data_IF_134258325191
#
_entry.id   IF_134258325191
#
_cell.length_a   1.000
_cell.length_b   1.000
_cell.length_c   1.000
_cell.angle_alpha   90.00
_cell.angle_beta   90.00
_cell.angle_gamma   90.00
#
_symmetry.space_group_name_H-M   'P 1'
#
loop_
_entity.id
_entity.type
_entity.pdbx_description
1 polymer ?
#
# COMPACT_ATOMS: atom_id res chain seq x y z
N UNK A 1 4.88 -4.89 -19.52
CA UNK A 1 4.87 -5.60 -21.08
C UNK A 1 3.41 -6.19 -20.70
N UNK A 2 2.08 -6.21 -21.83
CA UNK A 2 0.86 -6.45 -21.84
C UNK A 2 0.86 -7.64 -22.21
N UNK A 3 0.06 -8.76 -21.52
CA UNK A 3 0.03 -10.27 -21.60
C UNK A 3 -1.02 -10.49 -23.55
N UNK A 4 -0.62 -10.35 -24.64
CA UNK A 4 -1.25 -10.70 -25.51
C UNK A 4 -2.06 -11.60 -26.10
N UNK A 5 -3.49 -11.11 -26.09
CA UNK A 5 -4.37 -11.88 -26.02
C UNK A 5 -5.58 -11.05 -26.05
N UNK A 6 -5.57 -9.75 -25.23
CA UNK A 6 -7.45 -9.19 -25.72
C UNK A 6 -7.52 -7.84 -27.21
N UNK A 7 -8.25 -9.38 -27.80
CA UNK A 7 -8.49 -8.80 -28.89
C UNK A 7 -9.97 -7.80 -28.71
N UNK A 8 -9.74 -6.88 -28.62
CA UNK A 8 -11.47 -5.80 -28.62
C UNK A 8 -12.26 -5.90 -29.78
N UNK A 9 -13.15 -6.62 -29.00
CA UNK A 9 -14.26 -6.96 -29.89
C UNK A 9 -15.28 -5.87 -29.76
N UNK A 10 -15.16 -5.05 -30.38
CA UNK A 10 -16.27 -3.97 -30.63
C UNK A 10 -18.02 -4.87 -30.60
N UNK A 11 -18.51 -4.44 -29.55
CA UNK A 11 -20.10 -5.18 -29.53
C UNK A 11 -21.13 -4.06 -29.95
N UNK A 12 -20.93 -4.15 -31.57
CA UNK A 12 -22.41 -3.08 -32.07
C UNK A 12 -23.52 -3.96 -31.91
N UNK A 13 -24.47 -3.00 -31.09
CA UNK A 13 -25.81 -3.18 -30.62
C UNK A 13 -26.88 -3.57 -32.05
N UNK A 14 -27.13 -4.57 -32.20
CA UNK A 14 -28.04 -4.81 -32.99
C UNK A 14 -29.44 -5.24 -32.62
N UNK A 15 -29.91 -4.66 -32.18
CA UNK A 15 -31.91 -4.84 -31.34
C UNK A 15 -33.00 -5.00 -32.52
N UNK A 16 -32.93 -6.29 -33.16
CA UNK A 16 -34.29 -5.81 -33.80
C UNK A 16 -35.43 -6.48 -32.83
N UNK A 17 -36.18 -5.63 -32.82
CA UNK A 17 -37.72 -5.57 -32.10
C UNK A 17 -38.64 -7.19 -32.92
N UNK A 18 -38.92 -7.64 -31.61
CA UNK A 18 -40.31 -8.64 -31.69
C UNK A 18 -40.70 -8.89 -30.04
N UNK A 19 -41.75 -8.81 -29.41
CA UNK A 19 -42.52 -9.59 -28.56
C UNK A 19 -42.73 -11.03 -28.37
N UNK A 20 -42.29 -11.72 -27.93
CA UNK A 20 -43.44 -13.14 -27.23
C UNK A 20 -43.77 -12.73 -25.14
N UNK A 21 -45.15 -12.99 -25.53
CA UNK A 21 -45.71 -12.70 -24.35
C UNK A 21 -45.66 -14.04 -23.49
N UNK A 22 -45.74 -14.66 -21.90
CA UNK A 22 -46.28 -15.75 -21.26
C UNK A 22 -44.98 -16.48 -21.26
N UNK A 23 -44.71 -16.45 -19.71
CA UNK A 23 -44.53 -17.63 -19.00
C UNK A 23 -43.75 -16.98 -17.30
N UNK A 24 -44.68 -16.79 -15.91
CA UNK A 24 -44.56 -17.66 -14.68
C UNK A 24 -43.49 -17.25 -14.12
N UNK A 25 -44.33 -16.68 -12.70
CA UNK A 25 -43.32 -15.90 -11.73
C UNK A 25 -41.64 -17.17 -10.97
N UNK A 26 -41.11 -16.56 -11.48
CA UNK A 26 -40.04 -16.94 -10.28
C UNK A 26 -39.33 -15.41 -9.98
N UNK A 27 -38.95 -14.87 -8.71
CA UNK A 27 -38.12 -14.10 -7.87
C UNK A 27 -36.63 -14.02 -8.36
N UNK A 28 -36.86 -13.19 -9.74
CA UNK A 28 -35.31 -12.90 -10.50
C UNK A 28 -35.37 -11.25 -9.94
N UNK A 29 -34.31 -11.23 -9.36
CA UNK A 29 -33.65 -10.07 -9.19
C UNK A 29 -33.94 -8.77 -10.17
N UNK A 30 -35.00 -8.58 -10.34
CA UNK A 30 -35.16 -7.32 -10.84
C UNK A 30 -34.18 -6.17 -10.97
N UNK A 31 -33.09 -5.94 -11.72
CA UNK A 31 -32.27 -5.32 -12.12
C UNK A 31 -33.04 -4.39 -12.72
N UNK A 32 -33.49 -2.86 -12.28
CA UNK A 32 -34.24 -1.78 -12.42
C UNK A 32 -33.36 -1.47 -13.35
N UNK A 33 -33.64 -1.37 -15.18
CA UNK A 33 -33.04 -0.77 -16.09
C UNK A 33 -33.32 0.63 -16.42
N UNK A 34 -33.07 1.37 -15.34
CA UNK A 34 -32.53 2.66 -15.40
C UNK A 34 -31.67 3.09 -16.25
N UNK A 35 -31.77 3.88 -17.26
CA UNK A 35 -30.96 3.99 -18.68
C UNK A 35 -29.71 4.56 -18.48
N UNK A 36 -28.62 4.78 -17.02
CA UNK A 36 -27.65 4.43 -17.27
C UNK A 36 -27.20 3.15 -16.98
N UNK A 37 -26.39 2.65 -18.04
CA UNK A 37 -25.61 1.43 -18.07
C UNK A 37 -24.87 1.39 -16.78
N UNK A 38 -25.30 0.14 -16.17
CA UNK A 38 -24.37 0.04 -14.97
C UNK A 38 -22.75 -0.35 -15.28
N UNK A 39 -22.34 0.39 -15.02
CA UNK A 39 -20.51 -0.40 -15.77
C UNK A 39 -20.01 -0.90 -14.54
N UNK A 40 -19.39 -1.78 -14.98
CA UNK A 40 -18.91 -3.02 -14.32
C UNK A 40 -17.71 -1.81 -13.57
N UNK A 41 -17.56 -2.48 -12.13
CA UNK A 41 -16.44 -1.65 -11.46
C UNK A 41 -15.42 -2.63 -10.42
N UNK A 42 -14.08 -2.44 -10.72
CA UNK A 42 -13.32 -2.88 -9.65
C UNK A 42 -13.46 -2.13 -8.22
N UNK A 43 -13.91 -2.36 -7.09
CA UNK A 43 -13.45 -1.55 -6.01
C UNK A 43 -12.58 -2.18 -5.31
N UNK A 44 -11.27 -1.04 -4.80
CA UNK A 44 -10.34 -1.41 -3.90
C UNK A 44 -10.66 -0.86 -2.12
N UNK A 45 -11.12 -2.02 -1.48
CA UNK A 45 -11.77 -1.99 -0.40
C UNK A 45 -11.08 -2.12 0.44
N UNK A 46 -10.40 -1.15 1.58
CA UNK A 46 -9.71 -1.37 2.62
C UNK A 46 -10.32 -2.15 3.96
N UNK A 47 -9.63 -3.03 4.39
CA UNK A 47 -10.48 -4.27 5.32
C UNK A 47 -9.22 -4.13 6.84
N UNK A 48 -9.92 -4.07 7.82
CA UNK A 48 -9.67 -3.75 9.41
C UNK A 48 -8.05 -4.61 9.32
N UNK A 49 -7.34 -3.49 10.27
CA UNK A 49 -6.21 -3.96 10.55
C UNK A 49 -5.92 -4.49 12.08
N UNK A 50 -6.52 -4.82 12.40
CA UNK A 50 -7.16 -5.63 14.03
C UNK A 50 -8.43 -5.32 14.75
N UNK A 51 -9.23 -4.42 14.64
CA UNK A 51 -9.94 -4.33 14.97
C UNK A 51 -11.52 -3.67 14.05
N UNK A 52 -12.25 -4.28 14.37
CA UNK A 52 -13.67 -5.55 13.22
C UNK A 52 -14.18 -3.81 13.45
N UNK A 53 -14.60 -2.49 13.99
CA UNK A 53 -14.97 -1.30 14.29
C UNK A 53 -14.46 -0.59 13.63
N UNK A 54 -12.93 -1.21 12.81
CA UNK A 54 -12.59 0.16 11.94
C UNK A 54 -13.07 -0.05 10.60
N UNK A 55 -13.93 -1.24 10.27
CA UNK A 55 -14.44 -1.63 8.62
C UNK A 55 -15.79 -0.33 8.71
N UNK A 56 -15.38 0.46 7.75
CA UNK A 56 -16.68 1.27 6.99
C UNK A 56 -17.97 0.87 6.53
N UNK A 57 -18.81 1.77 7.01
CA UNK A 57 -20.73 1.04 6.21
C UNK A 57 -20.60 1.40 4.83
N UNK A 58 -19.60 1.36 3.90
CA UNK A 58 -19.62 1.88 2.54
C UNK A 58 -18.83 0.62 2.19
N UNK A 59 -18.05 -0.05 2.88
CA UNK A 59 -16.85 -1.03 2.44
C UNK A 59 -17.88 -2.08 2.79
N UNK A 60 -18.69 -2.26 4.04
CA UNK A 60 -19.26 -3.27 4.32
C UNK A 60 -20.55 -3.44 3.10
N UNK A 61 -21.02 -2.21 2.52
CA UNK A 61 -22.46 -2.24 1.47
C UNK A 61 -21.70 -2.50 0.15
N UNK A 62 -20.27 -2.11 -0.37
CA UNK A 62 -19.97 -2.69 -1.87
C UNK A 62 -19.76 -4.30 -1.67
N UNK A 63 -19.22 -4.87 -0.52
CA UNK A 63 -18.65 -6.25 -0.26
C UNK A 63 -20.21 -6.78 -0.76
N UNK A 64 -21.58 -6.11 0.43
CA UNK A 64 -22.53 -7.00 0.02
C UNK A 64 -23.18 -6.97 -1.43
N UNK A 65 -23.04 -6.22 -2.04
CA UNK A 65 -23.47 -6.01 -3.61
C UNK A 65 -22.61 -6.44 -4.38
N UNK A 66 -20.84 -6.89 -4.45
CA UNK A 66 -20.77 -7.04 -5.93
C UNK A 66 -20.39 -8.49 -6.28
N UNK A 67 -20.84 -8.69 -7.33
CA UNK A 67 -20.68 -10.18 -7.62
C UNK A 67 -19.65 -11.20 -7.84
N UNK A 68 -18.26 -10.80 -7.58
CA UNK A 68 -17.33 -11.77 -6.63
C UNK A 68 -15.93 -11.17 -5.86
N UNK A 69 -15.46 -11.20 -5.19
CA UNK A 69 -14.93 -10.64 -3.98
C UNK A 69 -13.62 -11.41 -4.47
N UNK A 70 -12.90 -10.57 -4.72
CA UNK A 70 -11.31 -11.09 -5.35
C UNK A 70 -10.21 -10.99 -3.76
N UNK A 71 -9.83 -11.85 -2.96
CA UNK A 71 -9.66 -11.73 -1.51
C UNK A 71 -7.84 -12.12 -1.71
N UNK A 72 -6.69 -11.72 -0.93
CA UNK A 72 -5.53 -12.45 -1.16
C UNK A 72 -5.49 -13.89 -0.35
N UNK A 73 -5.91 -13.96 0.69
CA UNK A 73 -6.66 -15.38 1.33
C UNK A 73 -7.94 -15.67 1.51
N UNK A 74 -8.47 -16.55 1.10
CA UNK A 74 -10.31 -16.44 1.13
C UNK A 74 -10.56 -17.27 2.44
N UNK A 75 -9.48 -18.00 3.17
CA UNK A 75 -9.73 -18.78 4.39
C UNK A 75 -9.59 -17.63 5.37
N UNK A 76 -8.77 -16.28 5.48
CA UNK A 76 -8.80 -15.18 6.31
C UNK A 76 -9.74 -14.43 6.61
N UNK A 77 -10.11 -14.12 4.89
CA UNK A 77 -11.25 -13.24 4.83
C UNK A 77 -12.43 -13.69 5.04
N UNK A 78 -13.08 -15.10 5.42
CA UNK A 78 -14.04 -15.71 5.55
C UNK A 78 -14.50 -15.23 6.86
N UNK A 79 -13.43 -15.44 7.86
CA UNK A 79 -13.87 -15.02 9.15
C UNK A 79 -14.58 -13.16 9.12
N UNK A 80 -14.05 -12.49 8.48
CA UNK A 80 -14.30 -10.95 8.20
C UNK A 80 -15.91 -11.42 8.01
N UNK A 81 -16.29 -11.80 6.65
CA UNK A 81 -16.88 -12.14 5.91
C UNK A 81 -18.51 -12.40 6.61
N UNK A 82 -18.30 -13.52 7.34
CA UNK A 82 -19.18 -14.10 8.31
C UNK A 82 -19.66 -12.76 9.47
N UNK A 83 -18.55 -12.17 9.96
CA UNK A 83 -18.89 -11.52 10.74
C UNK A 83 -19.83 -10.14 10.40
N UNK A 84 -19.71 -9.80 9.24
CA UNK A 84 -20.61 -8.97 8.55
C UNK A 84 -21.46 -9.42 7.54
N UNK A 85 -21.98 -11.10 7.68
CA UNK A 85 -22.89 -11.04 6.64
C UNK A 85 -22.78 -11.17 5.08
N UNK A 86 -21.19 -11.19 4.73
CA UNK A 86 -20.99 -10.88 3.15
C UNK A 86 -21.44 -12.15 2.42
N UNK A 87 -21.77 -12.62 1.80
CA UNK A 87 -22.63 -13.46 1.26
C UNK A 87 -21.75 -13.76 -0.71
N UNK A 88 -20.75 -12.49 -0.92
CA UNK A 88 -20.16 -12.57 -2.21
C UNK A 88 -19.03 -13.58 -2.69
N UNK A 89 -19.02 -14.13 -3.81
CA UNK A 89 -18.48 -15.01 -3.79
C UNK A 89 -17.27 -14.98 -3.92
N UNK A 90 -16.01 -15.84 -3.20
CA UNK A 90 -14.66 -15.48 -3.38
C UNK A 90 -13.70 -16.07 -4.27
N UNK A 91 -12.77 -15.42 -4.79
CA UNK A 91 -11.32 -16.02 -4.98
C UNK A 91 -10.56 -15.35 -4.59
N UNK A 92 -9.27 -16.28 -4.41
CA UNK A 92 -8.24 -16.41 -4.27
C UNK A 92 -7.29 -15.61 -5.13
N UNK A 93 -6.82 -14.35 -4.43
CA UNK A 93 -6.13 -13.41 -5.48
C UNK A 93 -4.79 -12.72 -4.87
N UNK A 94 -3.91 -13.41 -5.18
CA UNK A 94 -2.45 -12.99 -4.31
C UNK A 94 -1.53 -12.73 -5.89
N UNK A 95 -0.05 -12.43 -5.52
CA UNK A 95 1.13 -11.94 -6.05
C UNK A 95 0.98 -13.06 -7.28
N UNK A 96 1.12 -14.24 -7.26
CA UNK A 96 1.33 -15.31 -8.00
C UNK A 96 0.23 -16.17 -8.55
N UNK A 97 -1.05 -15.13 -8.47
CA UNK A 97 -2.11 -15.94 -9.35
C UNK A 97 -2.09 -16.10 -10.40
N UNK A 98 -2.31 -17.05 -11.14
CA UNK A 98 -2.52 -17.29 -12.57
C UNK A 98 -3.46 -16.80 -13.46
N UNK A 99 -3.18 -16.85 -14.64
CA UNK A 99 -4.23 -16.50 -15.56
C UNK A 99 -5.61 -17.06 -15.91
N UNK A 100 -6.12 -17.61 -15.15
CA UNK A 100 -7.58 -18.75 -14.81
C UNK A 100 -8.30 -17.70 -13.81
N UNK A 101 -7.71 -17.30 -12.74
CA UNK A 101 -8.17 -16.58 -11.88
C UNK A 101 -8.35 -14.92 -13.14
N UNK A 102 -7.38 -14.54 -13.24
CA UNK A 102 -7.46 -13.25 -14.19
C UNK A 102 -8.95 -13.04 -14.87
N UNK A 103 -9.43 -14.14 -15.57
CA UNK A 103 -10.12 -14.85 -16.76
C UNK A 103 -11.22 -14.66 -16.34
N UNK A 104 -11.04 -15.35 -14.82
CA UNK A 104 -12.57 -15.38 -14.39
C UNK A 104 -12.95 -14.39 -13.91
N UNK A 105 -12.29 -13.32 -13.31
CA UNK A 105 -12.35 -11.81 -13.15
C UNK A 105 -12.92 -11.22 -14.21
N UNK A 106 -12.54 -11.02 -15.34
CA UNK A 106 -12.56 -10.38 -16.38
C UNK A 106 -13.76 -10.73 -17.19
N UNK A 107 -14.20 -12.19 -17.03
CA UNK A 107 -15.99 -12.60 -17.52
C UNK A 107 -16.79 -12.16 -16.62
N UNK A 108 -16.59 -11.58 -15.25
CA UNK A 108 -17.12 -11.18 -14.32
C UNK A 108 -17.76 -9.64 -14.43
N UNK A 109 -16.64 -8.75 -15.14
CA UNK A 109 -16.59 -7.38 -15.98
C UNK A 109 -17.28 -7.49 -16.83
N UNK A 110 -17.38 -8.21 -17.93
CA UNK A 110 -17.80 -8.79 -18.90
C UNK A 110 -19.36 -8.75 -19.49
N UNK A 111 -19.66 -9.39 -17.80
CA UNK A 111 -21.05 -9.44 -18.04
C UNK A 111 -21.44 -8.42 -17.32
N UNK A 112 -21.21 -7.21 -17.01
CA UNK A 112 -21.41 -5.88 -16.34
C UNK A 112 -21.71 -6.32 -14.86
N UNK A 113 -20.95 -7.42 -14.03
CA UNK A 113 -20.85 -7.56 -13.08
C UNK A 113 -19.64 -6.62 -12.21
N UNK A 114 -19.77 -6.60 -10.79
CA UNK A 114 -18.90 -5.36 -9.83
C UNK A 114 -18.19 -6.72 -9.20
N UNK A 115 -16.77 -5.75 -9.02
CA UNK A 115 -15.60 -6.70 -8.65
C UNK A 115 -14.83 -6.31 -7.52
N UNK A 116 -15.21 -6.86 -5.82
CA UNK A 116 -14.00 -6.20 -5.21
C UNK A 116 -12.84 -6.90 -5.18
N UNK A 117 -11.56 -5.97 -4.35
CA UNK A 117 -10.28 -6.30 -4.07
C UNK A 117 -10.64 -6.56 -2.72
N UNK A 118 -9.70 -7.04 -1.93
CA UNK A 118 -9.41 -6.97 -0.54
C UNK A 118 -8.27 -7.63 -0.28
N UNK A 119 -7.33 -7.05 0.51
CA UNK A 119 -5.92 -7.53 1.59
C UNK A 119 -6.06 -8.12 2.46
N UNK A 120 -5.49 -9.30 3.30
CA UNK A 120 -5.49 -9.69 4.49
C UNK A 120 -6.08 -8.72 5.42
N UNK A 121 -5.30 -7.33 5.47
CA UNK A 121 -5.72 -6.29 6.73
C UNK A 121 -5.24 -5.13 5.98
N UNK A 122 -5.71 -4.08 6.33
CA UNK A 122 -5.99 -2.55 5.82
C UNK A 122 -5.84 -2.62 3.69
N UNK A 123 -4.81 -1.37 3.03
CA UNK A 123 -5.44 -0.68 2.27
C UNK A 123 -4.77 -2.21 1.18
N UNK A 124 -5.47 -2.44 0.32
CA UNK A 124 -4.96 -3.31 -1.06
C UNK A 124 -3.87 -2.51 -1.76
N UNK A 125 -2.92 -3.14 -2.12
CA UNK A 125 -2.01 -2.66 -2.83
C UNK A 125 -0.63 -1.49 -2.53
N UNK A 126 -0.50 -1.59 -1.10
CA UNK A 126 -0.23 -0.80 -0.13
C UNK A 126 0.74 -2.33 0.78
N UNK A 127 1.91 -2.37 -0.45
CA UNK A 127 2.38 -3.67 0.70
C UNK A 127 2.00 -5.23 0.43
N UNK A 128 0.86 -4.65 0.00
CA UNK A 128 -0.34 -6.09 -0.41
C UNK A 128 -0.28 -6.35 -1.85
N UNK A 129 -0.69 -7.38 -2.39
CA UNK A 129 -0.84 -7.95 -3.95
C UNK A 129 -1.71 -6.94 -4.61
N UNK A 130 -2.30 -6.83 -6.01
CA UNK A 130 -3.26 -6.25 -6.39
C UNK A 130 -2.95 -5.16 -7.54
N UNK A 131 -1.87 -4.78 -7.55
CA UNK A 131 -1.58 -3.83 -8.63
C UNK A 131 -1.61 -4.44 -10.30
N UNK A 132 -1.87 -5.92 -9.73
CA UNK A 132 -1.86 -6.29 -11.81
C UNK A 132 -3.26 -6.48 -11.93
N UNK A 133 -4.13 -6.69 -11.13
CA UNK A 133 -5.34 -6.55 -11.53
C UNK A 133 -6.03 -5.03 -11.12
N UNK A 134 -5.81 -4.32 -10.70
CA UNK A 134 -6.02 -3.02 -11.86
C UNK A 134 -5.64 -2.39 -12.80
N UNK A 135 -4.16 -2.91 -13.27
CA UNK A 135 -3.65 -2.82 -14.36
C UNK A 135 -4.74 -3.29 -15.24
N UNK A 136 -5.52 -4.09 -15.23
CA UNK A 136 -6.28 -5.72 -15.91
C UNK A 136 -7.52 -4.63 -16.26
N UNK A 137 -7.99 -4.13 -14.76
CA UNK A 137 -9.16 -3.24 -14.99
C UNK A 137 -9.43 -2.22 -15.63
N UNK A 138 -7.99 -1.50 -15.65
CA UNK A 138 -7.97 0.29 -16.64
C UNK A 138 -7.25 -0.36 -18.03
N UNK A 139 -6.55 -1.85 -18.03
CA UNK A 139 -6.95 -2.42 -20.02
C UNK A 139 -7.94 -2.43 -20.20
N UNK A 140 -9.00 -2.94 -19.83
CA UNK A 140 -10.43 -3.53 -20.04
C UNK A 140 -11.60 -2.55 -20.15
N UNK A 141 -10.68 -1.26 -19.60
CA UNK A 141 -12.00 0.20 -19.41
C UNK A 141 -12.82 0.30 -18.23
N UNK A 142 -12.71 -1.03 -17.51
CA UNK A 142 -13.51 -1.17 -15.93
C UNK A 142 -12.91 0.24 -15.20
N UNK A 143 -13.99 0.33 -14.78
CA UNK A 143 -14.13 1.56 -13.52
C UNK A 143 -13.47 1.14 -12.59
N UNK A 144 -11.97 1.83 -12.39
CA UNK A 144 -11.43 1.59 -10.59
C UNK A 144 -12.26 3.06 -9.70
N UNK A 145 -12.28 2.21 -8.45
CA UNK A 145 -12.88 3.01 -7.08
C UNK A 145 -12.70 2.76 -5.75
N UNK A 146 -11.99 3.33 -5.42
CA UNK A 146 -11.20 3.43 -4.11
C UNK A 146 -12.40 3.23 -3.09
N UNK A 147 -12.43 2.46 -2.02
CA UNK A 147 -13.14 2.81 -0.79
C UNK A 147 -12.19 2.91 0.29
N UNK A 148 -12.07 4.14 0.67
CA UNK A 148 -11.45 4.18 1.56
C UNK A 148 -11.46 3.43 3.18
N UNK A 149 -10.39 3.52 3.73
CA UNK A 149 -10.47 2.55 5.38
C UNK A 149 -8.88 2.79 5.66
N UNK A 150 -8.85 1.26 6.55
CA UNK A 150 -7.77 1.01 7.89
C UNK A 150 -6.34 1.26 6.59
N UNK A 151 -5.60 1.66 7.18
CA UNK A 151 -3.92 1.75 6.46
C UNK A 151 -2.96 1.99 7.78
N UNK A 152 -2.46 0.95 8.17
CA UNK A 152 -1.29 0.87 9.24
C UNK A 152 -0.01 2.36 8.98
N UNK A 153 0.43 2.18 7.74
CA UNK A 153 1.45 3.49 7.73
C UNK A 153 0.94 4.56 8.17
N UNK A 154 -0.29 4.76 7.86
CA UNK A 154 -1.26 6.31 7.69
C UNK A 154 -1.50 6.52 9.42
N UNK A 155 -2.23 5.39 10.04
CA UNK A 155 -2.52 5.28 11.59
C UNK A 155 -1.45 5.51 12.10
N UNK A 156 -0.46 4.70 11.89
CA UNK A 156 0.86 5.14 12.69
C UNK A 156 1.74 6.42 12.86
N UNK A 157 1.64 7.14 11.65
CA UNK A 157 2.21 8.34 11.39
C UNK A 157 0.86 9.45 12.13
N UNK A 158 0.12 9.72 12.05
CA UNK A 158 -1.08 10.40 12.65
C UNK A 158 -0.62 10.45 14.11
N UNK A 159 -0.05 9.67 14.83
CA UNK A 159 0.50 9.95 16.25
C UNK A 159 1.89 9.73 16.81
N UNK A 160 2.55 9.79 15.48
CA UNK A 160 4.37 9.53 15.25
C UNK A 160 4.87 11.06 15.97
N UNK A 161 4.22 11.92 15.90
CA UNK A 161 4.63 13.28 16.36
C UNK A 161 5.76 13.77 15.58
N UNK A 162 6.14 13.24 14.42
CA UNK A 162 6.76 13.33 13.23
C UNK A 162 6.27 14.58 11.97
N UNK A 163 6.77 15.01 11.40
CA UNK A 163 6.67 15.87 10.08
C UNK A 163 5.97 15.38 9.40
N UNK A 164 4.74 15.64 9.07
CA UNK A 164 3.71 14.69 8.09
C UNK A 164 3.35 15.51 6.62
N UNK A 165 4.08 16.90 6.49
CA UNK A 165 3.82 17.50 5.59
C UNK A 165 4.59 16.69 4.07
N UNK A 166 5.77 16.40 4.27
CA UNK A 166 6.46 15.19 3.43
C UNK A 166 7.14 14.07 4.38
N UNK A 167 6.78 12.87 4.08
CA UNK A 167 6.94 11.29 4.40
C UNK A 167 7.12 10.41 2.83
N UNK A 168 7.95 9.87 3.26
CA UNK A 168 7.82 8.23 1.83
C UNK A 168 7.71 6.92 2.65
N UNK A 169 7.03 5.87 1.98
CA UNK A 169 6.60 4.74 2.22
C UNK A 169 7.07 4.21 1.10
N UNK A 170 8.49 3.30 2.37
CA UNK A 170 9.81 2.74 1.84
C UNK A 170 8.74 0.72 1.93
N UNK A 171 7.59 0.16 2.75
CA UNK A 171 7.46 -1.19 2.48
C UNK A 171 8.61 -1.83 3.55
N UNK A 172 8.45 -3.18 2.96
CA UNK A 172 9.26 -3.87 3.81
C UNK A 172 10.88 -3.77 3.28
N UNK A 173 12.18 -3.54 4.48
CA UNK A 173 13.05 -3.65 4.17
C UNK A 173 13.75 -4.95 3.47
N UNK A 174 14.25 -4.80 2.93
CA UNK A 174 15.28 -6.56 2.43
C UNK A 174 15.93 -7.70 3.28
N UNK A 175 15.28 -8.57 3.35
CA UNK A 175 15.06 -9.60 4.06
C UNK A 175 16.92 -9.69 4.44
N UNK A 176 17.79 -9.91 3.91
CA UNK A 176 19.24 -10.13 3.70
C UNK A 176 20.11 -9.03 4.06
N UNK A 177 20.94 -9.01 4.99
CA UNK A 177 21.42 -7.74 5.42
C UNK A 177 22.20 -6.92 5.10
N UNK A 178 23.12 -7.19 3.87
CA UNK A 178 23.86 -6.64 3.10
C UNK A 178 22.87 -5.87 2.03
N UNK A 179 21.88 -6.47 1.57
CA UNK A 179 20.64 -5.59 0.63
C UNK A 179 20.24 -4.73 1.21
N UNK A 180 20.19 -4.87 2.95
CA UNK A 180 19.42 -3.76 4.00
C UNK A 180 19.77 -3.14 3.48
N UNK A 181 21.36 -2.86 4.70
CA UNK A 181 22.13 -1.72 5.04
C UNK A 181 22.54 -1.28 3.35
N UNK A 182 22.37 -1.42 2.45
CA UNK A 182 23.00 -1.29 0.76
C UNK A 182 21.53 -0.11 0.92
N UNK A 183 20.22 -0.84 0.82
CA UNK A 183 18.81 -0.09 0.89
C UNK A 183 18.99 1.48 1.59
N UNK A 184 19.19 0.67 2.87
CA UNK A 184 19.64 2.36 4.34
C UNK A 184 20.29 3.36 3.81
N UNK A 185 21.61 2.95 3.15
CA UNK A 185 22.40 3.95 2.95
C UNK A 185 22.10 4.93 1.63
N UNK A 186 21.30 4.32 0.68
CA UNK A 186 20.48 5.36 -0.10
C UNK A 186 19.66 6.26 0.58
N UNK A 187 19.09 5.99 1.56
CA UNK A 187 17.53 7.29 2.35
C UNK A 187 18.24 7.87 3.08
N UNK A 188 19.90 7.46 3.40
CA UNK A 188 20.02 8.35 5.04
C UNK A 188 20.19 10.11 4.54
N UNK A 189 20.42 10.46 3.56
CA UNK A 189 20.13 12.16 3.27
C UNK A 189 18.70 12.25 3.24
N UNK A 190 17.76 11.42 3.20
CA UNK A 190 16.48 12.13 3.09
C UNK A 190 15.65 13.29 4.25
N UNK A 191 15.44 14.00 3.63
CA UNK A 191 14.69 15.03 4.60
C UNK A 191 13.23 14.89 4.87
N UNK A 192 12.54 13.89 4.38
CA UNK A 192 11.08 13.32 4.91
C UNK A 192 11.32 12.00 5.74
N UNK A 193 10.01 12.34 6.65
CA UNK A 193 9.86 11.15 7.15
C UNK A 193 9.38 9.67 6.67
N UNK A 194 10.42 8.46 7.04
CA UNK A 194 10.31 7.36 6.64
C UNK A 194 9.31 6.52 7.15
N UNK A 195 8.55 5.68 6.55
CA UNK A 195 7.97 4.79 6.78
C UNK A 195 8.09 3.24 6.49
N UNK A 196 8.53 2.64 7.44
CA UNK A 196 8.87 1.10 7.03
C UNK A 196 8.09 0.47 7.39
N UNK A 197 7.72 -0.94 7.08
CA UNK A 197 7.05 -2.45 7.53
C UNK A 197 8.02 -3.12 7.71
N UNK A 198 7.90 -3.86 8.89
CA UNK A 198 8.71 -4.68 9.26
C UNK A 198 8.23 -6.42 9.76
N UNK A 199 8.41 -7.50 9.84
CA UNK A 199 8.27 -8.26 10.60
C UNK A 199 8.59 -8.52 11.64
N UNK A 200 7.33 -9.24 12.95
CA UNK A 200 7.54 -9.08 14.46
C UNK A 200 9.22 -9.45 14.79
N UNK A 201 9.82 -10.79 14.45
CA UNK A 201 10.91 -11.12 14.74
C UNK A 201 11.95 -10.62 14.13
N UNK A 202 11.98 -9.87 13.15
CA UNK A 202 13.28 -8.78 12.49
C UNK A 202 13.03 -7.51 12.90
N UNK A 203 12.20 -7.14 13.48
CA UNK A 203 12.88 -5.77 14.24
C UNK A 203 13.93 -5.21 14.47
N UNK A 204 14.35 -6.08 15.90
CA UNK A 204 15.49 -5.55 16.32
C UNK A 204 16.88 -5.95 15.62
N UNK A 205 16.77 -6.70 14.50
CA UNK A 205 17.83 -6.66 13.53
C UNK A 205 17.77 -5.88 12.24
N UNK A 206 17.14 -5.20 12.39
CA UNK A 206 16.27 -4.07 11.36
C UNK A 206 16.74 -3.00 12.03
N UNK A 207 16.43 -2.54 13.27
CA UNK A 207 16.85 -1.38 14.56
C UNK A 207 18.48 -1.44 14.49
N UNK A 208 18.98 -2.35 14.84
CA UNK A 208 20.87 -2.19 14.56
C UNK A 208 21.16 -1.90 13.37
N UNK A 209 20.37 -2.38 11.86
CA UNK A 209 20.93 -2.12 10.63
C UNK A 209 21.01 -0.34 10.47
N UNK A 210 19.76 0.05 10.88
CA UNK A 210 19.72 1.39 11.20
C UNK A 210 20.53 2.14 11.96
N UNK A 211 20.67 1.43 13.21
CA UNK A 211 22.24 2.24 13.67
C UNK A 211 23.66 2.15 13.47
N UNK A 212 23.42 1.08 12.41
CA UNK A 212 24.89 0.95 11.82
C UNK A 212 25.31 2.18 10.53
N UNK A 213 24.24 2.78 10.58
CA UNK A 213 24.42 4.10 9.17
C UNK A 213 24.89 5.42 10.31
N UNK A 214 25.61 5.17 11.10
CA UNK A 214 26.23 6.76 11.85
C UNK A 214 27.17 6.00 12.91
N UNK A 215 28.37 6.30 12.54
CA UNK A 215 29.42 6.24 13.31
C UNK A 215 29.49 6.73 14.76
N UNK A 216 30.15 5.87 15.60
CA UNK A 216 29.66 6.84 17.10
C UNK A 216 30.84 8.12 17.32
N UNK A 217 30.13 9.08 17.70
CA UNK A 217 31.22 10.10 18.01
C UNK A 217 31.39 10.19 19.59
N UNK A 218 33.03 9.67 19.43
CA UNK A 218 33.76 9.24 19.85
C UNK A 218 34.50 10.97 20.76
N UNK A 219 35.62 10.79 21.90
CA UNK A 219 35.56 12.30 22.28
C UNK A 219 36.49 12.77 21.26
N UNK A 220 37.41 11.95 20.65
CA UNK A 220 38.52 12.06 19.53
C UNK A 220 38.10 13.48 18.71
N UNK A 221 36.67 12.98 17.94
CA UNK A 221 35.84 13.41 16.78
C UNK A 221 35.06 15.02 17.61
N UNK A 222 34.92 14.82 18.90
CA UNK A 222 34.35 15.56 19.22
C UNK A 222 35.62 17.21 19.80
N UNK A 223 36.55 16.67 19.87
CA UNK A 223 37.24 17.37 20.08
C UNK A 223 38.39 18.12 19.14
N UNK A 224 38.41 17.30 17.83
CA UNK A 224 38.42 17.66 16.54
C UNK A 224 37.41 18.49 15.83
N UNK A 225 36.08 18.38 16.00
CA UNK A 225 35.20 19.38 15.78
C UNK A 225 35.27 20.97 16.40
N UNK A 226 35.52 20.86 17.89
CA UNK A 226 35.69 21.81 18.40
C UNK A 226 36.95 22.85 18.23
N UNK A 227 38.14 22.19 17.85
CA UNK A 227 39.25 22.69 17.42
C UNK A 227 39.22 23.12 15.86
N UNK A 228 38.32 22.32 14.91
CA UNK A 228 37.85 22.84 13.75
C UNK A 228 37.25 24.12 13.71
N UNK A 229 36.36 24.54 14.55
CA UNK A 229 35.38 25.34 14.80
C UNK A 229 35.77 26.68 15.33
N UNK A 230 37.07 26.13 15.94
CA UNK A 230 37.75 27.78 15.83
C UNK A 230 38.60 28.53 15.30
N UNK A 231 38.52 27.63 13.88
CA UNK A 231 39.21 28.12 12.48
C UNK A 231 38.39 28.24 11.76
N UNK A 232 37.34 27.95 11.93
CA UNK A 232 36.16 28.14 10.48
C UNK A 232 35.10 28.25 11.31
N UNK A 233 33.92 28.24 9.73
CA UNK A 233 32.69 28.99 10.51
C UNK A 233 31.82 27.16 10.89
N UNK A 234 31.76 26.82 12.18
CA UNK A 234 31.12 25.70 12.49
C UNK A 234 30.11 24.68 11.40
N UNK A 235 29.64 25.22 10.72
CA UNK A 235 28.71 24.34 9.68
C UNK A 235 29.70 23.60 8.36
N UNK A 236 30.80 24.33 8.33
CA UNK A 236 31.75 24.28 7.59
C UNK A 236 32.95 22.62 8.14
N UNK A 237 33.20 23.23 9.16
CA UNK A 237 33.81 22.17 10.45
C UNK A 237 33.12 20.57 10.24
N UNK A 238 31.55 20.93 10.68
CA UNK A 238 30.42 19.80 10.42
C UNK A 238 30.86 18.89 9.25
N UNK A 239 30.88 19.55 8.28
CA UNK A 239 30.54 18.92 6.83
C UNK A 239 32.14 18.11 6.69
N UNK A 240 33.37 18.63 6.68
CA UNK A 240 34.16 18.37 7.07
C UNK A 240 34.70 17.25 7.65
N UNK A 241 34.18 17.15 8.77
CA UNK A 241 34.41 16.03 10.02
C UNK A 241 33.31 15.09 9.11
N UNK A 242 32.14 15.23 8.76
CA UNK A 242 31.17 14.50 7.99
C UNK A 242 31.59 13.50 7.00
N UNK A 243 32.53 14.23 6.25
CA UNK A 243 32.63 14.02 4.74
C UNK A 243 34.31 12.56 5.52
N UNK A 244 34.66 12.86 6.22
CA UNK A 244 35.98 12.18 7.14
C UNK A 244 35.47 10.56 7.56
N UNK A 245 34.73 11.37 8.72
CA UNK A 245 34.18 10.65 9.90
C UNK A 245 32.99 9.08 9.26
N UNK A 246 32.14 9.59 8.88
CA UNK A 246 30.80 9.07 8.48
C UNK A 246 29.89 9.24 9.43
N UNK A 247 30.00 10.70 10.21
CA UNK A 247 29.19 10.70 11.19
C UNK A 247 28.40 11.66 10.26
N UNK A 248 26.72 11.87 10.61
CA UNK A 248 26.32 12.85 9.64
C UNK A 248 26.61 14.36 10.46
N UNK A 249 26.19 15.20 9.74
CA UNK A 249 26.77 16.42 9.47
C UNK A 249 25.65 17.17 10.81
N UNK A 250 24.33 17.04 10.63
CA UNK A 250 23.67 17.60 12.08
C UNK A 250 24.17 17.25 13.20
N UNK A 251 24.31 15.82 13.09
CA UNK A 251 24.94 15.30 14.70
C UNK A 251 25.80 15.86 14.82
N UNK A 252 26.81 15.94 13.95
CA UNK A 252 28.50 16.64 14.57
C UNK A 252 28.39 18.13 15.38
N UNK A 253 27.07 18.90 14.07
CA UNK A 253 27.25 20.14 14.41
C UNK A 253 26.10 20.22 15.93
N UNK A 254 25.22 19.49 15.91
CA UNK A 254 24.22 19.51 17.27
C UNK A 254 25.32 19.20 18.34
N UNK A 255 26.19 18.33 18.44
CA UNK A 255 27.02 18.30 19.28
C UNK A 255 28.13 19.11 19.73
N UNK A 256 28.53 19.73 18.64
CA UNK A 256 28.77 20.77 18.88
C UNK A 256 28.47 21.80 19.93
N UNK A 257 27.46 22.53 19.55
CA UNK A 257 26.28 22.77 20.12
C UNK A 257 26.03 22.88 21.25
N UNK A 258 25.72 21.90 21.92
CA UNK A 258 25.44 20.79 23.10
C UNK A 258 26.79 21.09 24.08
N UNK A 259 28.41 21.24 23.08
CA UNK A 259 29.60 21.23 23.88
C UNK A 259 29.71 22.67 24.23
N UNK A 260 29.67 23.75 23.53
CA UNK A 260 29.66 24.86 23.21
C UNK A 260 29.04 25.80 24.17
N UNK A 261 27.79 25.03 24.63
CA UNK A 261 26.80 25.60 25.92
C UNK A 261 27.60 25.61 27.12
N UNK A 262 27.78 24.23 27.61
CA UNK A 262 29.02 23.74 28.46
C UNK A 262 29.99 24.73 29.04
N UNK A 263 30.30 25.19 28.38
CA UNK A 263 31.62 26.02 28.42
C UNK A 263 31.05 27.65 28.59
#
# INVERSE_FOLDING_TARGET
MLPKGYKKTCYACSRKSSPCVGAEQSAARLKTCNGGSVTAVLYVVATPIGNLADMSERAIAVLREVDLLAAEDTRHSAVLMRHFAIEAPAVAYHEHSGEAVERRIATCWESGGSVALISDAGTPLISDPGYRLVRLAQALGVQVSPIPGACAAIAALSVSGLPTDRFAFEGFLPAKAQAREQYLADLVDSTATLVFYEAPHRVGECLQSMDKGESAIDSALVELMLSLASEMPPRKAAQLLADYSGVRKKRLYQCYLDAAQKR
#
